data_IF_517758215451
#
_entry.id   IF_517758215451
#
_cell.length_a   1.000
_cell.length_b   1.000
_cell.length_c   1.000
_cell.angle_alpha   90.00
_cell.angle_beta   90.00
_cell.angle_gamma   90.00
#
_symmetry.space_group_name_H-M   'P 1'
#
loop_
_entity.id
_entity.type
_entity.pdbx_description
1 polymer ?
#
# COMPACT_ATOMS: atom_id res chain seq x y z
N UNK A 1 32.33 10.85 7.65
CA UNK A 1 31.08 9.86 8.77
C UNK A 1 30.13 10.08 9.21
N UNK A 2 30.54 10.95 9.54
CA UNK A 2 28.99 11.76 10.64
C UNK A 2 28.12 12.65 10.04
N UNK A 3 28.70 13.55 9.01
CA UNK A 3 27.50 14.50 8.05
C UNK A 3 26.50 13.79 7.45
N UNK A 4 27.18 12.80 6.54
CA UNK A 4 26.02 11.60 5.50
C UNK A 4 25.22 10.97 6.54
N UNK A 5 25.47 10.72 7.66
CA UNK A 5 24.51 9.64 8.77
C UNK A 5 23.61 10.93 9.27
N UNK A 6 23.87 11.88 9.99
CA UNK A 6 22.86 13.09 10.41
C UNK A 6 22.14 13.79 9.21
N UNK A 7 22.27 13.57 7.93
CA UNK A 7 21.72 14.61 6.64
C UNK A 7 20.79 12.87 6.35
N UNK A 8 21.27 11.90 6.39
CA UNK A 8 20.47 10.40 6.13
C UNK A 8 18.57 10.03 7.18
N UNK A 9 19.52 10.40 8.53
CA UNK A 9 18.48 10.52 9.38
C UNK A 9 17.55 11.61 9.71
N UNK A 10 17.68 12.78 9.11
CA UNK A 10 16.86 14.59 9.30
C UNK A 10 16.23 14.00 7.71
N UNK A 11 16.43 13.41 6.88
CA UNK A 11 15.53 12.85 5.79
C UNK A 11 14.67 12.28 5.75
N UNK A 12 15.05 11.02 6.98
CA UNK A 12 13.91 9.92 7.33
C UNK A 12 12.90 10.43 8.00
N UNK A 13 13.30 11.41 9.20
CA UNK A 13 12.65 11.71 9.78
C UNK A 13 11.13 12.86 9.34
N UNK A 14 12.15 13.79 8.73
CA UNK A 14 11.12 14.71 7.68
C UNK A 14 10.02 14.11 6.67
N UNK A 15 10.70 13.35 6.39
CA UNK A 15 9.60 12.83 5.02
C UNK A 15 8.94 11.37 5.52
N UNK A 16 8.53 11.61 6.65
CA UNK A 16 7.44 10.28 7.48
C UNK A 16 7.60 9.19 7.70
N UNK A 17 9.29 8.62 7.77
CA UNK A 17 9.96 7.54 8.59
C UNK A 17 9.53 6.14 7.75
N UNK A 18 10.21 5.44 8.22
CA UNK A 18 9.93 3.67 7.59
C UNK A 18 9.18 2.79 7.80
N UNK A 19 7.91 3.78 8.35
CA UNK A 19 6.25 2.77 9.00
C UNK A 19 5.59 4.02 8.19
N UNK A 20 5.09 4.94 7.16
CA UNK A 20 3.89 5.09 6.10
C UNK A 20 3.90 3.95 5.50
N UNK A 21 4.65 3.39 4.35
CA UNK A 21 3.99 2.31 4.10
C UNK A 21 2.96 1.02 4.41
N UNK A 22 3.54 0.90 5.92
CA UNK A 22 2.70 -0.12 6.98
C UNK A 22 1.63 0.89 7.45
N UNK A 23 0.99 2.06 7.85
CA UNK A 23 0.28 2.97 8.37
C UNK A 23 -1.00 2.69 7.09
N UNK A 24 -0.42 3.02 5.85
CA UNK A 24 -1.63 2.98 4.47
C UNK A 24 -2.11 1.20 4.70
N UNK A 25 -1.35 0.22 4.69
CA UNK A 25 -1.56 -0.68 5.05
C UNK A 25 -2.73 -1.22 6.13
N UNK A 26 -2.03 -0.72 6.71
CA UNK A 26 -2.80 -1.12 8.29
C UNK A 26 -4.55 0.15 8.34
N UNK A 27 -4.44 1.37 7.98
CA UNK A 27 -5.77 1.72 7.20
C UNK A 27 -6.52 1.37 6.43
N UNK A 28 -6.02 0.79 5.54
CA UNK A 28 -6.79 0.25 4.12
C UNK A 28 -7.35 -1.01 5.17
N UNK A 29 -6.63 -2.31 5.05
CA UNK A 29 -7.20 -3.23 5.46
C UNK A 29 -7.97 -3.31 6.56
N UNK A 30 -7.58 -2.35 7.57
CA UNK A 30 -8.86 -1.83 8.86
C UNK A 30 -9.94 -1.30 8.35
N UNK A 31 -10.24 -0.58 7.37
CA UNK A 31 -11.58 0.15 7.68
C UNK A 31 -12.28 -0.52 6.20
N UNK A 32 -11.47 -1.78 5.75
CA UNK A 32 -12.13 -2.69 4.76
C UNK A 32 -13.01 -3.81 5.48
N UNK A 33 -12.17 -4.09 6.41
CA UNK A 33 -12.52 -5.68 7.09
C UNK A 33 -13.47 -5.07 8.06
N UNK A 34 -13.24 -3.70 9.23
CA UNK A 34 -14.70 -3.41 9.29
C UNK A 34 -15.92 -3.43 8.54
N UNK A 35 -15.90 -2.70 7.47
CA UNK A 35 -17.12 -2.40 6.48
C UNK A 35 -17.36 -4.19 5.99
N UNK A 36 -16.76 -4.68 5.93
CA UNK A 36 -16.89 -5.82 5.27
C UNK A 36 -18.15 -6.61 6.03
N UNK A 37 -17.46 -6.88 7.03
CA UNK A 37 -17.88 -7.45 7.95
C UNK A 37 -19.27 -7.15 8.51
N UNK A 38 -19.40 -5.77 9.53
CA UNK A 38 -20.90 -4.87 9.31
C UNK A 38 -21.35 -5.35 8.62
N UNK A 39 -21.41 -5.09 7.40
CA UNK A 39 -22.19 -5.61 5.87
C UNK A 39 -22.69 -6.77 6.18
N UNK A 40 -21.93 -7.40 6.33
CA UNK A 40 -22.95 -9.07 6.40
C UNK A 40 -23.65 -9.20 7.54
N UNK A 41 -23.19 -8.88 8.73
CA UNK A 41 -23.47 -8.99 10.09
C UNK A 41 -25.34 -7.87 9.72
N UNK A 42 -25.08 -6.87 9.31
CA UNK A 42 -26.32 -5.87 8.96
C UNK A 42 -27.17 -7.20 7.69
N UNK A 43 -27.17 -7.44 6.87
CA UNK A 43 -27.74 -8.18 5.71
C UNK A 43 -28.51 -9.66 6.61
N UNK A 44 -27.88 -10.44 7.69
CA UNK A 44 -27.83 -11.38 8.02
C UNK A 44 -29.35 -11.07 9.04
N UNK A 45 -28.62 -9.99 10.05
CA UNK A 45 -29.47 -9.38 10.56
C UNK A 45 -30.94 -8.80 10.49
N UNK A 46 -31.23 -8.03 8.85
CA UNK A 46 -32.30 -8.01 8.42
C UNK A 46 -33.05 -8.78 7.77
N UNK A 47 -32.03 -10.23 7.30
CA UNK A 47 -32.65 -11.88 7.01
C UNK A 47 -33.21 -12.33 8.54
N UNK A 48 -33.40 -11.80 9.55
CA UNK A 48 -33.58 -13.01 10.64
C UNK A 48 -32.96 -13.68 10.69
N UNK A 49 -31.51 -13.70 10.56
CA UNK A 49 -31.01 -15.20 11.04
C UNK A 49 -30.47 -15.44 12.22
N UNK A 50 -30.41 -16.94 12.15
CA UNK A 50 -29.59 -17.27 13.97
C UNK A 50 -28.40 -16.57 14.01
N UNK A 51 -27.91 -16.19 15.08
CA UNK A 51 -26.97 -15.72 15.59
C UNK A 51 -25.62 -16.99 15.34
N UNK A 52 -25.92 -18.27 15.83
CA UNK A 52 -25.20 -18.83 15.17
C UNK A 52 -24.62 -18.86 13.53
N UNK A 53 -25.97 -18.21 12.63
CA UNK A 53 -25.32 -18.21 11.35
C UNK A 53 -24.69 -17.45 10.67
N UNK A 54 -25.23 -16.48 11.62
CA UNK A 54 -24.46 -14.71 11.33
C UNK A 54 -23.04 -14.98 11.90
N UNK A 55 -22.63 -15.36 13.23
CA UNK A 55 -21.19 -16.14 13.12
C UNK A 55 -20.74 -16.74 11.87
N UNK A 56 -21.36 -18.15 11.70
CA UNK A 56 -20.51 -18.70 10.21
C UNK A 56 -20.23 -18.04 9.00
N UNK A 57 -21.19 -16.94 8.38
CA UNK A 57 -21.13 -15.87 7.77
C UNK A 57 -20.06 -15.49 7.76
N UNK A 58 -20.06 -14.60 8.76
CA UNK A 58 -19.19 -13.52 8.92
C UNK A 58 -17.69 -13.95 9.18
N UNK A 59 -17.23 -15.00 10.21
CA UNK A 59 -16.15 -15.41 10.07
C UNK A 59 -15.74 -16.03 8.81
N UNK A 60 -16.58 -16.83 7.76
CA UNK A 60 -15.94 -17.14 6.70
C UNK A 60 -15.19 -16.38 5.64
N UNK A 61 -16.02 -15.06 5.91
CA UNK A 61 -16.26 -13.66 4.62
C UNK A 61 -15.14 -13.13 5.20
N UNK A 62 -14.86 -12.94 6.58
CA UNK A 62 -13.22 -12.57 7.35
C UNK A 62 -12.14 -13.22 6.93
N UNK A 63 -12.57 -13.97 7.17
CA UNK A 63 -10.71 -15.37 7.11
C UNK A 63 -11.07 -15.09 5.06
N UNK A 64 -12.29 -15.38 4.38
CA UNK A 64 -11.91 -15.12 2.87
C UNK A 64 -11.36 -13.97 2.07
N UNK A 65 -11.65 -13.12 2.53
CA UNK A 65 -11.70 -11.71 1.94
C UNK A 65 -10.38 -10.94 2.63
N UNK A 66 -10.22 -11.43 3.76
CA UNK A 66 -8.20 -11.05 4.41
C UNK A 66 -7.63 -11.97 3.37
N UNK A 67 -7.32 -13.06 3.50
CA UNK A 67 -6.47 -13.70 2.43
C UNK A 67 -6.76 -12.95 0.94
N UNK A 68 -8.10 -12.78 0.30
CA UNK A 68 -8.11 -12.42 -0.90
C UNK A 68 -7.22 -11.31 -1.63
N UNK A 69 -7.63 -10.35 -0.25
CA UNK A 69 -7.15 -8.44 -0.16
C UNK A 69 -5.56 -8.51 0.24
N UNK A 70 -4.79 -9.54 0.98
CA UNK A 70 -3.25 -9.26 1.22
C UNK A 70 -2.86 -10.25 -0.24
N UNK A 71 -3.71 -11.37 -0.24
CA UNK A 71 -3.23 -12.13 -1.88
C UNK A 71 -2.74 -11.19 -3.21
N UNK A 72 -4.24 -10.29 -3.38
CA UNK A 72 -3.86 -9.65 -4.21
C UNK A 72 -3.37 -8.39 -4.09
N UNK A 73 -3.05 -7.82 -2.63
CA UNK A 73 -1.99 -6.68 -2.45
C UNK A 73 -0.46 -7.33 -2.68
N UNK A 74 -0.10 -8.77 -2.32
CA UNK A 74 1.41 -9.02 -2.61
C UNK A 74 1.30 -8.95 -4.43
N UNK A 75 0.56 -9.79 -4.92
CA UNK A 75 0.43 -9.75 -6.37
C UNK A 75 0.39 -8.98 -7.53
N UNK A 76 -0.02 -7.44 -7.11
CA UNK A 76 0.01 -6.56 -7.38
C UNK A 76 1.30 -5.67 -7.71
N UNK A 77 1.79 -5.56 -6.20
CA UNK A 77 3.13 -4.78 -6.17
C UNK A 77 4.43 -5.90 -6.61
N UNK A 78 4.39 -7.32 -6.71
CA UNK A 78 4.97 -8.64 -7.26
C UNK A 78 5.05 -7.89 -8.73
N UNK A 79 3.95 -7.72 -9.33
CA UNK A 79 3.75 -7.65 -10.81
C UNK A 79 4.14 -6.38 -11.30
N UNK A 80 4.27 -5.46 -10.27
CA UNK A 80 4.43 -3.58 -10.49
C UNK A 80 6.40 -3.72 -10.06
N UNK A 81 6.63 -4.85 -9.79
CA UNK A 81 8.17 -5.33 -9.63
C UNK A 81 8.88 -5.51 -10.58
N UNK A 82 8.10 -6.72 -11.07
CA UNK A 82 8.46 -7.63 -12.58
C UNK A 82 8.86 -6.82 -13.75
N UNK A 83 7.59 -5.82 -13.56
CA UNK A 83 7.33 -4.89 -15.09
C UNK A 83 8.76 -3.45 -14.92
N UNK A 84 8.81 -3.11 -13.63
CA UNK A 84 9.99 -2.22 -13.84
C UNK A 84 11.09 -2.81 -13.78
N UNK A 85 11.47 -4.01 -13.48
CA UNK A 85 12.51 -4.85 -13.63
C UNK A 85 13.09 -4.91 -15.30
N UNK A 86 11.57 -5.50 -16.25
CA UNK A 86 11.70 -5.60 -17.23
C UNK A 86 12.23 -4.42 -18.09
N UNK A 87 11.67 -3.60 -17.80
CA UNK A 87 11.86 -2.02 -18.30
C UNK A 87 13.41 -1.61 -18.07
N UNK A 88 13.49 -1.70 -17.20
CA UNK A 88 15.47 -1.16 -16.35
C UNK A 88 15.78 -2.03 -17.46
N UNK A 89 15.96 -3.42 -17.43
CA UNK A 89 16.60 -4.47 -18.34
C UNK A 89 16.56 -3.70 -20.17
N UNK A 90 15.89 -3.24 -20.03
CA UNK A 90 15.70 -2.56 -21.40
C UNK A 90 16.54 -1.34 -21.96
N UNK A 91 16.47 -0.68 -20.70
CA UNK A 91 17.42 0.56 -21.01
C UNK A 91 18.62 0.54 -20.38
N UNK A 92 19.06 -0.33 -19.82
CA UNK A 92 20.79 -1.17 -19.56
C UNK A 92 20.87 -1.14 -21.15
N UNK A 93 20.12 -1.81 -21.71
CA UNK A 93 20.67 -2.35 -23.35
C UNK A 93 20.44 -1.32 -24.15
N UNK A 94 19.63 -0.73 -24.42
CA UNK A 94 19.58 0.89 -25.19
C UNK A 94 20.60 1.80 -24.32
N UNK A 95 21.59 1.68 -23.35
CA UNK A 95 22.51 2.37 -22.92
C UNK A 95 23.89 1.96 -23.14
N UNK A 96 23.18 0.68 -23.69
CA UNK A 96 24.72 0.04 -23.90
C UNK A 96 25.20 -0.04 -25.63
N UNK A 97 24.09 -0.07 -26.17
CA UNK A 97 24.13 0.17 -27.78
C UNK A 97 24.12 1.56 -28.24
N UNK A 98 23.13 2.38 -27.62
CA UNK A 98 23.08 3.81 -28.09
C UNK A 98 22.66 4.97 -27.48
N UNK A 99 23.96 4.90 -26.54
CA UNK A 99 24.54 5.82 -25.91
C UNK A 99 24.12 7.13 -25.77
N UNK A 100 24.88 7.62 -27.28
CA UNK A 100 24.49 9.32 -27.90
C UNK A 100 23.14 9.61 -27.85
N UNK A 101 22.47 8.66 -28.21
CA UNK A 101 20.94 8.80 -28.41
C UNK A 101 20.04 8.54 -27.31
N UNK A 102 20.11 8.17 -26.20
CA UNK A 102 19.82 8.14 -24.73
C UNK A 102 20.22 9.47 -23.96
N UNK A 103 21.21 10.16 -24.22
CA UNK A 103 21.59 11.39 -23.76
C UNK A 103 20.78 12.39 -24.35
N UNK A 104 20.83 12.29 -25.59
CA UNK A 104 19.93 12.95 -26.62
C UNK A 104 18.39 13.13 -26.31
N UNK A 105 17.61 11.99 -25.62
CA UNK A 105 16.56 11.60 -25.78
C UNK A 105 16.20 12.69 -23.99
N UNK A 106 17.14 12.04 -23.13
CA UNK A 106 16.94 12.98 -21.27
C UNK A 106 17.03 14.14 -21.69
N UNK A 107 17.92 14.85 -22.65
CA UNK A 107 18.00 16.52 -23.05
C UNK A 107 16.86 16.64 -23.01
N UNK A 108 16.37 16.37 -24.00
CA UNK A 108 15.12 16.57 -24.98
C UNK A 108 13.91 16.82 -23.47
N UNK A 109 13.67 15.22 -23.18
CA UNK A 109 13.00 15.25 -21.48
C UNK A 109 12.97 16.14 -20.72
N UNK A 110 14.02 16.76 -20.64
CA UNK A 110 14.40 18.06 -19.46
C UNK A 110 13.87 19.07 -19.87
N UNK A 111 14.08 19.80 -21.17
CA UNK A 111 13.60 20.73 -22.16
C UNK A 111 11.98 20.58 -22.49
N UNK A 112 11.51 19.73 -22.20
CA UNK A 112 10.08 19.50 -22.44
C UNK A 112 9.59 20.45 -20.93
N UNK A 113 10.21 19.90 -20.11
CA UNK A 113 9.78 20.17 -18.56
C UNK A 113 10.25 21.65 -17.99
N UNK A 114 10.68 22.30 -19.07
CA UNK A 114 10.98 23.76 -18.97
C UNK A 114 12.40 24.20 -18.64
N UNK A 115 13.36 23.18 -19.09
CA UNK A 115 14.73 23.53 -18.70
C UNK A 115 15.25 24.14 -20.52
N UNK A 116 16.26 25.16 -20.35
CA UNK A 116 16.75 25.68 -21.43
C UNK A 116 17.24 24.35 -22.29
N UNK A 117 18.03 24.24 -23.76
CA UNK A 117 18.25 23.08 -24.34
C UNK A 117 19.63 22.79 -23.21
N UNK A 118 20.31 24.51 -23.22
CA UNK A 118 21.74 24.12 -22.60
C UNK A 118 21.96 23.86 -21.76
N UNK A 119 21.21 24.35 -20.76
CA UNK A 119 21.09 23.77 -19.11
C UNK A 119 20.75 22.00 -19.02
N UNK A 120 19.76 22.09 -20.01
CA UNK A 120 19.67 20.73 -19.87
C UNK A 120 20.70 19.65 -20.23
N UNK A 121 21.45 20.00 -21.27
CA UNK A 121 22.56 19.24 -21.68
C UNK A 121 23.48 19.45 -20.78
N UNK A 122 23.87 20.85 -20.11
CA UNK A 122 25.14 20.93 -19.25
C UNK A 122 24.72 19.40 -17.68
N UNK A 123 23.30 19.45 -17.27
CA UNK A 123 22.89 18.69 -16.68
C UNK A 123 23.37 17.27 -17.14
N UNK A 124 22.70 16.89 -17.89
CA UNK A 124 22.84 15.30 -18.33
C UNK A 124 24.08 15.05 -18.92
N UNK A 125 24.88 16.12 -19.25
CA UNK A 125 26.74 15.70 -19.84
C UNK A 125 27.04 15.15 -17.79
N UNK A 126 26.53 15.45 -17.21
CA UNK A 126 26.92 15.22 -15.53
C UNK A 126 26.71 13.67 -15.07
N UNK A 127 24.98 13.72 -15.60
CA UNK A 127 24.30 12.09 -15.43
C UNK A 127 25.66 11.09 -16.50
N UNK A 128 25.61 11.56 -17.51
CA UNK A 128 26.53 10.58 -18.89
C UNK A 128 27.95 10.02 -18.12
N UNK A 129 28.43 10.75 -17.21
CA UNK A 129 29.55 10.37 -17.07
C UNK A 129 29.50 8.88 -16.61
N UNK A 130 31.20 7.65 -16.75
CA UNK A 130 30.70 6.21 -17.11
C UNK A 130 30.21 5.64 -15.46
N UNK A 131 30.78 6.67 -14.46
CA UNK A 131 30.80 6.49 -13.28
C UNK A 131 29.46 6.74 -12.79
N UNK A 132 28.79 7.34 -13.04
CA UNK A 132 27.04 7.46 -13.06
C UNK A 132 25.90 6.33 -13.48
N UNK A 133 26.45 5.80 -14.43
CA UNK A 133 25.82 5.06 -14.96
C UNK A 133 24.19 4.70 -14.43
N UNK A 134 24.44 4.02 -12.97
CA UNK A 134 23.01 3.54 -12.74
C UNK A 134 21.98 5.06 -12.48
N UNK A 135 22.73 5.97 -11.88
CA UNK A 135 22.16 7.08 -11.68
C UNK A 135 21.26 7.64 -13.28
N UNK A 136 21.79 7.65 -14.19
CA UNK A 136 21.30 7.90 -15.54
C UNK A 136 20.38 7.05 -16.32
N UNK A 137 20.59 5.61 -15.88
CA UNK A 137 19.74 4.70 -16.23
C UNK A 137 18.42 5.03 -14.60
N UNK A 138 18.02 4.88 -13.84
CA UNK A 138 17.40 5.73 -12.81
C UNK A 138 16.59 6.86 -13.10
N UNK A 139 17.51 7.49 -13.91
CA UNK A 139 16.70 8.98 -14.49
C UNK A 139 15.55 8.52 -15.68
N UNK A 140 16.49 8.15 -16.44
CA UNK A 140 15.87 7.58 -17.64
C UNK A 140 14.70 7.29 -17.40
N UNK A 141 14.33 5.72 -16.24
CA UNK A 141 13.19 5.21 -16.11
C UNK A 141 11.99 5.89 -15.24
N UNK A 142 12.63 6.88 -14.77
CA UNK A 142 11.76 8.22 -14.05
C UNK A 142 11.29 9.40 -15.35
N UNK A 143 12.19 9.40 -15.99
CA UNK A 143 11.63 10.58 -17.09
C UNK A 143 10.66 10.19 -18.16
N UNK A 144 11.12 8.72 -18.79
CA UNK A 144 10.51 8.25 -19.51
C UNK A 144 9.21 7.50 -19.31
N UNK A 145 9.58 6.61 -18.26
CA UNK A 145 7.95 5.89 -17.63
C UNK A 145 7.74 6.03 -16.71
N UNK A 146 7.94 7.15 -15.74
CA UNK A 146 7.71 7.13 -14.63
C UNK A 146 7.35 6.49 -13.48
N UNK A 147 8.73 5.33 -13.56
CA UNK A 147 8.97 4.53 -12.76
C UNK A 147 9.54 4.75 -11.96
N UNK A 148 9.43 4.85 -10.77
CA UNK A 148 10.47 4.52 -9.55
C UNK A 148 11.01 3.21 -8.81
N UNK A 149 11.94 3.19 -8.00
CA UNK A 149 12.73 1.40 -8.09
C UNK A 149 11.43 1.34 -7.08
N UNK A 150 10.93 0.05 -7.63
CA UNK A 150 9.95 -0.38 -6.18
C UNK A 150 10.75 -0.98 -4.88
N UNK A 151 9.84 -1.74 -4.40
CA UNK A 151 10.35 -2.36 -2.84
C UNK A 151 10.79 -3.48 -2.77
N UNK A 152 11.38 -4.03 -2.45
CA UNK A 152 12.22 -5.52 -2.49
C UNK A 152 10.91 -6.14 -2.42
N UNK A 153 11.28 -7.71 -2.53
CA UNK A 153 10.40 -8.90 -2.70
C UNK A 153 10.06 -8.99 -1.45
N UNK A 154 10.93 -9.00 -0.02
CA UNK A 154 10.70 -8.53 1.53
C UNK A 154 9.34 -7.78 2.05
N UNK A 155 9.94 -6.52 1.63
CA UNK A 155 9.22 -5.37 1.60
C UNK A 155 7.06 -5.77 1.13
N UNK A 156 7.71 -6.12 0.17
CA UNK A 156 6.10 -6.40 -0.55
C UNK A 156 5.62 -7.10 0.21
N UNK A 157 6.27 -8.41 0.91
CA UNK A 157 5.21 -9.78 1.44
C UNK A 157 5.21 -9.17 2.76
N UNK A 158 6.05 -7.83 3.62
CA UNK A 158 5.75 -7.20 4.91
C UNK A 158 4.31 -6.67 4.83
N UNK A 159 4.18 -5.47 3.90
CA UNK A 159 3.21 -5.35 3.28
C UNK A 159 1.56 -5.87 3.27
N UNK A 160 1.51 -7.06 2.69
CA UNK A 160 0.53 -8.10 1.93
C UNK A 160 0.40 -8.52 3.29
N UNK A 161 1.53 -9.19 4.60
CA UNK A 161 1.03 -9.54 5.18
C UNK A 161 0.42 -8.61 6.56
N UNK A 162 0.75 -6.95 6.59
CA UNK A 162 -0.05 -6.10 7.21
C UNK A 162 -1.52 -5.83 6.86
N UNK A 163 -1.44 -6.15 5.75
CA UNK A 163 -2.88 -5.94 5.28
C UNK A 163 -3.99 -7.00 5.59
N UNK A 164 -3.43 -7.95 5.73
CA UNK A 164 -4.04 -9.50 6.17
C UNK A 164 -4.40 -9.09 7.72
N UNK A 165 -3.14 -8.87 8.59
CA UNK A 165 -3.44 -8.89 9.90
C UNK A 165 -4.14 -7.65 10.05
N UNK A 166 -4.26 -6.48 9.52
CA UNK A 166 -4.76 -5.88 10.13
C UNK A 166 -6.75 -6.14 9.50
N UNK A 167 -6.93 -6.82 7.88
CA UNK A 167 -7.82 -7.01 7.79
C UNK A 167 -8.95 -7.94 8.61
N UNK A 168 -8.26 -8.78 9.67
CA UNK A 168 -8.40 -9.85 11.01
C UNK A 168 -8.60 -9.03 11.90
N UNK A 169 -7.82 -8.15 12.40
CA UNK A 169 -7.68 -7.17 13.44
C UNK A 169 -9.11 -6.44 13.47
N UNK A 170 -9.67 -5.96 12.46
CA UNK A 170 -10.25 -5.04 12.81
C UNK A 170 -11.79 -5.70 12.29
N UNK A 171 -12.09 -6.67 10.98
CA UNK A 171 -12.96 -7.15 11.07
C UNK A 171 -13.67 -8.38 11.64
N UNK A 172 -12.53 -8.67 13.14
CA UNK A 172 -12.74 -9.44 14.02
C UNK A 172 -13.96 -8.75 15.13
N UNK A 173 -14.02 -6.91 14.98
CA UNK A 173 -14.55 -6.10 16.25
C UNK A 173 -16.21 -6.33 16.01
N UNK A 174 -16.69 -6.20 14.61
CA UNK A 174 -18.34 -6.47 14.49
C UNK A 174 -18.66 -7.83 14.93
N UNK A 175 -17.91 -8.96 14.66
CA UNK A 175 -18.35 -10.06 15.05
C UNK A 175 -18.27 -10.34 16.36
N UNK A 176 -16.91 -10.12 16.59
CA UNK A 176 -16.95 -10.06 18.46
C UNK A 176 -17.92 -9.63 19.35
N UNK A 177 -18.97 -8.65 18.92
CA UNK A 177 -19.93 -8.45 19.84
C UNK A 177 -21.24 -9.48 20.23
N UNK A 178 -21.18 -9.98 18.58
CA UNK A 178 -22.08 -11.44 18.54
C UNK A 178 -21.59 -12.91 19.33
N UNK A 179 -19.94 -12.79 19.30
CA UNK A 179 -19.32 -14.01 20.02
C UNK A 179 -19.66 -13.66 21.76
N UNK A 180 -19.45 -12.50 22.12
CA UNK A 180 -19.58 -12.01 23.39
C UNK A 180 -21.25 -12.55 23.61
N UNK A 181 -22.05 -11.87 23.01
CA UNK A 181 -23.54 -11.60 23.40
C UNK A 181 -23.72 -13.56 23.47
N UNK A 182 -23.29 -14.39 22.87
CA UNK A 182 -23.47 -15.97 22.50
C UNK A 182 -22.96 -16.71 23.95
N UNK A 183 -21.38 -15.97 24.39
CA UNK A 183 -20.79 -16.72 25.21
C UNK A 183 -21.96 -16.37 26.78
N UNK A 184 -22.80 -15.10 26.65
CA UNK A 184 -23.19 -14.42 28.06
C UNK A 184 -25.12 -14.44 28.18
N UNK A 185 -25.17 -15.79 26.92
CA UNK A 185 -26.62 -16.25 26.58
C UNK A 185 -27.39 -15.47 26.29
N UNK A 186 -27.29 -13.71 26.06
CA UNK A 186 -27.60 -12.61 25.37
C UNK A 186 -28.91 -12.63 24.05
N UNK A 187 -29.66 -13.14 24.53
CA UNK A 187 -30.65 -13.34 22.92
C UNK A 187 -31.05 -12.33 22.10
N UNK A 188 -31.20 -11.05 22.76
CA UNK A 188 -31.79 -9.74 22.29
C UNK A 188 -31.02 -9.37 21.06
N UNK A 189 -31.74 -9.65 19.73
CA UNK A 189 -30.58 -9.45 18.64
C UNK A 189 -31.13 -7.84 18.40
N UNK A 190 -31.90 -7.20 18.26
CA UNK A 190 -32.12 -5.66 18.53
C UNK A 190 -31.03 -5.15 19.01
N UNK A 191 -30.87 -5.19 20.40
CA UNK A 191 -29.48 -4.66 21.13
C UNK A 191 -28.07 -5.11 20.73
N UNK A 192 -27.68 -6.20 20.76
CA UNK A 192 -26.63 -6.73 19.66
C UNK A 192 -26.16 -5.72 19.32
N UNK A 193 -27.36 -5.91 17.59
CA UNK A 193 -27.08 -4.61 16.34
C UNK A 193 -26.88 -3.90 16.82
N UNK A 194 -27.46 -3.28 17.57
CA UNK A 194 -27.08 -1.87 18.05
C UNK A 194 -26.26 -1.38 18.55
N UNK A 195 -25.61 -2.59 19.28
CA UNK A 195 -24.17 -2.01 20.08
C UNK A 195 -23.36 -2.30 19.04
N UNK A 196 -23.04 -3.39 18.02
CA UNK A 196 -22.27 -3.34 17.17
C UNK A 196 -21.98 -2.30 15.53
N UNK A 197 -23.15 -1.36 15.92
CA UNK A 197 -23.10 -0.42 14.81
C UNK A 197 -22.12 0.75 15.94
N UNK A 198 -22.79 0.60 16.53
CA UNK A 198 -21.91 1.62 17.28
C UNK A 198 -20.56 1.09 17.73
N UNK A 199 -20.49 0.25 18.07
CA UNK A 199 -18.61 0.19 18.01
C UNK A 199 -18.27 -0.30 16.82
N UNK A 200 -18.67 -0.66 15.66
CA UNK A 200 -18.23 -0.61 14.29
C UNK A 200 -17.82 0.92 13.70
N UNK A 201 -18.81 2.03 13.85
CA UNK A 201 -18.56 3.17 13.94
C UNK A 201 -17.78 4.05 14.36
N UNK A 202 -17.67 3.88 16.03
CA UNK A 202 -16.92 4.17 16.69
C UNK A 202 -15.35 4.10 16.05
N UNK A 203 -14.86 2.92 16.10
CA UNK A 203 -13.64 2.36 15.12
C UNK A 203 -13.47 2.75 14.05
N UNK A 204 -14.26 2.81 13.13
CA UNK A 204 -13.63 3.72 11.81
C UNK A 204 -13.51 5.05 11.97
N UNK A 205 -14.64 5.74 12.61
CA UNK A 205 -13.65 7.15 13.00
C UNK A 205 -13.01 7.47 13.94
N UNK A 206 -12.29 6.27 14.55
CA UNK A 206 -10.94 6.38 15.20
C UNK A 206 -9.59 5.67 13.90
N UNK A 207 -9.89 4.91 13.36
CA UNK A 207 -9.04 5.03 11.55
C UNK A 207 -9.03 6.29 11.10
N UNK A 208 -10.00 6.84 10.74
CA UNK A 208 -10.22 8.13 9.71
C UNK A 208 -9.42 9.08 10.59
N UNK A 209 -9.52 9.45 11.99
CA UNK A 209 -9.09 10.57 12.20
C UNK A 209 -7.40 9.97 12.78
N UNK A 210 -7.12 9.24 12.99
CA UNK A 210 -5.83 8.34 12.79
C UNK A 210 -4.90 8.64 11.41
N UNK A 211 -5.78 8.41 10.60
CA UNK A 211 -5.23 8.46 9.08
C UNK A 211 -4.87 10.32 8.47
N UNK A 212 -5.50 11.32 9.67
CA UNK A 212 -5.88 12.62 8.92
C UNK A 212 -4.14 13.37 9.68
N UNK A 213 -3.82 12.97 10.37
CA UNK A 213 -2.27 13.10 11.27
C UNK A 213 -1.26 12.66 10.25
#
# INVERSE_FOLDING_TARGET
MSSEHSIRLHLETEHGGKYVPYIKSIIYGGVDGVITTFAIITASYAADLSIKTILILGLSNVLADGFSMGFGDYASSYSEREHYLSERNKEIHEYEINFDNEVGELVQMYAQKGLSLDDAAEMVSILAKPHNKEMFINHMMLMEFNLCEPDSNHEIMKHALSTIASFYIFGFVPLFTYIFAKMVSFQNKHFIFMYTSLVSGFVLFSIGALSSH
#
